data_IF_062149581810
#
_entry.id   IF_062149581810
#
_cell.length_a   1.000
_cell.length_b   1.000
_cell.length_c   1.000
_cell.angle_alpha   90.00
_cell.angle_beta   90.00
_cell.angle_gamma   90.00
#
_symmetry.space_group_name_H-M   'P 1'
#
loop_
_entity.id
_entity.type
_entity.pdbx_description
1 polymer ?
#
# COMPACT_ATOMS: atom_id res chain seq x y z
N UNK A 1 2.02 4.79 19.17
CA UNK A 1 2.54 4.30 17.22
C UNK A 1 3.55 2.48 17.91
N UNK A 2 2.62 1.87 16.89
CA UNK A 2 3.32 0.37 16.75
C UNK A 2 5.03 0.52 16.06
N UNK A 3 5.36 0.13 16.82
CA UNK A 3 6.71 -0.38 16.19
C UNK A 3 6.42 -2.12 15.87
N UNK A 4 5.67 -1.93 14.34
CA UNK A 4 5.14 -3.23 13.79
C UNK A 4 6.67 -3.48 13.22
N UNK A 5 7.31 -4.96 14.08
CA UNK A 5 8.38 -5.42 13.58
C UNK A 5 7.88 -5.86 12.18
N UNK A 6 8.77 -5.34 10.83
CA UNK A 6 8.15 -5.39 8.97
C UNK A 6 7.79 -6.52 9.19
N UNK A 7 8.13 -7.90 9.81
CA UNK A 7 7.77 -9.14 9.24
C UNK A 7 9.02 -9.16 8.28
N UNK A 8 9.34 -10.97 8.06
CA UNK A 8 10.43 -11.30 7.40
C UNK A 8 9.84 -10.96 6.03
N UNK A 9 9.17 -10.18 4.97
CA UNK A 9 8.81 -10.17 3.91
C UNK A 9 9.89 -9.72 2.71
N UNK A 10 10.09 -11.00 2.13
CA UNK A 10 11.09 -10.42 1.04
C UNK A 10 10.38 -9.83 -0.23
N UNK A 11 11.25 -9.41 -0.92
CA UNK A 11 10.45 -9.09 -2.26
C UNK A 11 10.12 -10.30 -3.61
N UNK A 12 10.17 -11.62 -3.12
CA UNK A 12 9.75 -12.59 -3.46
C UNK A 12 8.62 -13.05 -3.05
N UNK A 13 8.27 -12.40 -1.98
CA UNK A 13 6.49 -12.20 -1.50
C UNK A 13 5.72 -11.42 -2.14
N UNK A 14 5.79 -10.50 -3.18
CA UNK A 14 5.48 -9.81 -4.29
C UNK A 14 5.17 -9.87 -5.43
N UNK A 15 4.79 -10.25 -6.39
CA UNK A 15 4.53 -10.89 -7.06
C UNK A 15 3.89 -9.39 -8.33
N UNK A 16 4.55 -9.93 -9.48
CA UNK A 16 4.55 -8.68 -10.86
C UNK A 16 4.07 -7.36 -10.74
N UNK A 17 5.21 -6.94 -9.93
CA UNK A 17 5.48 -5.10 -9.52
C UNK A 17 7.05 -4.91 -9.59
N UNK A 18 7.82 -5.37 -10.86
CA UNK A 18 9.09 -5.88 -10.83
C UNK A 18 9.69 -3.94 -10.89
N UNK A 19 9.06 -3.65 -11.65
CA UNK A 19 9.43 -1.95 -12.46
C UNK A 19 8.77 -1.11 -10.91
N UNK A 20 7.73 -1.42 -10.40
CA UNK A 20 7.25 -0.24 -8.96
C UNK A 20 8.59 -0.46 -7.98
N UNK A 21 8.85 -1.78 -7.48
CA UNK A 21 9.85 -2.45 -6.68
C UNK A 21 11.08 -1.52 -7.31
N UNK A 22 11.85 -1.42 -8.75
CA UNK A 22 12.95 -0.89 -8.77
C UNK A 22 12.97 0.54 -8.46
N UNK A 23 11.67 0.94 -8.85
CA UNK A 23 11.88 2.60 -9.00
C UNK A 23 11.35 3.03 -7.28
N UNK A 24 11.28 2.56 -6.39
CA UNK A 24 10.96 2.48 -4.96
C UNK A 24 12.21 2.12 -4.09
N UNK A 25 12.71 0.86 -4.54
CA UNK A 25 14.71 0.88 -4.60
C UNK A 25 15.60 1.97 -4.57
N UNK A 26 14.96 2.31 -6.30
CA UNK A 26 15.88 3.81 -6.66
C UNK A 26 16.03 5.12 -5.62
N UNK A 27 14.43 5.14 -5.15
CA UNK A 27 14.04 6.66 -4.80
C UNK A 27 14.20 6.14 -3.12
N UNK A 28 14.45 5.23 -2.20
CA UNK A 28 14.05 4.73 -0.64
C UNK A 28 15.82 4.24 -0.24
N UNK A 29 16.31 2.80 -1.19
CA UNK A 29 17.23 2.10 -0.64
C UNK A 29 18.74 3.00 -1.26
N UNK A 30 18.69 3.15 -2.05
CA UNK A 30 19.64 4.38 -2.69
C UNK A 30 20.06 5.21 -2.03
N UNK A 31 19.21 5.90 -1.68
CA UNK A 31 19.61 7.33 -0.50
C UNK A 31 20.47 6.70 0.43
N UNK A 32 19.46 6.03 1.05
CA UNK A 32 20.01 5.49 2.40
C UNK A 32 21.17 4.45 2.59
N UNK A 33 21.77 3.39 1.64
CA UNK A 33 22.86 2.84 1.21
C UNK A 33 23.86 3.96 1.17
N UNK A 34 23.98 4.57 0.17
CA UNK A 34 24.99 5.41 -0.77
C UNK A 34 24.56 6.72 -0.88
N UNK A 35 24.22 7.49 -0.15
CA UNK A 35 24.29 9.33 0.40
C UNK A 35 25.40 9.85 -0.85
N UNK A 36 26.97 9.44 -0.67
CA UNK A 36 27.65 10.24 -1.25
C UNK A 36 27.41 9.92 -3.10
N UNK A 37 27.01 9.29 -3.57
CA UNK A 37 26.49 8.98 -4.95
C UNK A 37 25.85 10.47 -5.46
N UNK A 38 24.79 10.35 -4.49
CA UNK A 38 23.97 12.01 -4.69
C UNK A 38 24.95 12.61 -4.16
N UNK A 39 25.99 13.37 -3.63
CA UNK A 39 26.65 14.22 -3.26
C UNK A 39 27.76 14.56 -4.88
N UNK A 40 28.38 13.09 -4.83
CA UNK A 40 29.06 13.18 -5.87
C UNK A 40 28.76 13.80 -7.34
N UNK A 41 27.35 13.48 -7.66
CA UNK A 41 26.55 14.00 -8.78
C UNK A 41 26.29 15.26 -8.65
N UNK A 42 25.99 15.77 -7.60
CA UNK A 42 25.57 16.85 -7.18
C UNK A 42 23.55 17.30 -7.52
N UNK A 43 23.50 15.77 -7.32
CA UNK A 43 21.69 15.91 -7.44
C UNK A 43 21.35 15.62 -5.72
N UNK A 44 20.02 16.00 -5.21
CA UNK A 44 19.46 16.44 -4.30
C UNK A 44 18.66 14.91 -4.05
N UNK A 45 18.61 13.79 -3.37
CA UNK A 45 17.80 12.57 -3.38
C UNK A 45 16.01 13.26 -3.05
N UNK A 46 15.40 12.08 -3.71
CA UNK A 46 14.06 12.53 -3.16
C UNK A 46 13.57 12.44 -1.56
N UNK A 47 12.60 12.85 -1.16
CA UNK A 47 12.22 13.24 0.31
C UNK A 47 11.42 11.99 0.31
N UNK A 48 10.18 12.19 -0.26
CA UNK A 48 9.14 11.40 -0.33
C UNK A 48 8.46 10.65 -1.43
N UNK A 49 7.69 9.29 -0.90
CA UNK A 49 7.35 8.89 -2.51
C UNK A 49 5.91 8.43 -2.11
N UNK A 50 5.07 8.42 -2.89
CA UNK A 50 3.54 8.90 -3.35
C UNK A 50 3.01 7.08 -3.93
N UNK A 51 2.65 6.29 -3.40
CA UNK A 51 1.91 4.95 -3.75
C UNK A 51 0.59 4.87 -3.77
N UNK A 52 -0.33 4.88 -5.18
CA UNK A 52 -1.67 5.14 -5.07
C UNK A 52 -1.98 4.25 -6.25
N UNK A 53 -3.68 3.79 -6.38
CA UNK A 53 -3.79 2.88 -7.19
C UNK A 53 -5.18 2.04 -6.58
N UNK A 54 -5.47 1.45 -7.16
CA UNK A 54 -6.61 0.77 -6.06
C UNK A 54 -6.19 0.05 -5.36
N UNK A 55 -7.54 -0.28 -4.32
CA UNK A 55 -7.12 -1.27 -3.09
C UNK A 55 -6.82 -2.35 -3.32
N UNK A 56 -5.85 -3.40 -2.27
CA UNK A 56 -5.49 -4.62 -2.52
C UNK A 56 -4.97 -4.71 -3.28
N UNK A 57 -3.55 -3.85 -3.96
CA UNK A 57 -2.43 -4.48 -4.97
C UNK A 57 -1.26 -4.11 -4.15
N UNK A 58 -1.59 -4.05 -3.19
CA UNK A 58 -0.29 -4.35 -2.06
C UNK A 58 0.17 -3.33 -1.59
N UNK A 59 0.28 -1.93 -2.29
CA UNK A 59 0.99 -0.82 -1.64
C UNK A 59 1.62 -0.90 0.00
N UNK A 60 0.35 -1.40 1.26
CA UNK A 60 1.15 -1.62 2.27
C UNK A 60 2.20 -2.58 2.43
N UNK A 61 2.33 -3.69 1.83
CA UNK A 61 2.75 -4.97 1.39
C UNK A 61 4.18 -4.22 0.74
N UNK A 62 4.34 -3.89 0.04
CA UNK A 62 5.37 -3.44 -0.88
C UNK A 62 6.58 -2.87 0.23
N UNK A 63 5.37 -1.18 1.07
CA UNK A 63 6.50 -0.72 1.87
C UNK A 63 6.95 -1.38 3.00
N UNK A 64 6.89 -2.71 3.37
CA UNK A 64 7.34 -3.23 4.56
C UNK A 64 8.02 -4.18 3.99
N UNK A 65 8.40 -5.23 2.77
CA UNK A 65 8.96 -5.63 2.19
C UNK A 65 10.37 -4.26 2.02
N UNK A 66 10.37 -3.83 1.49
CA UNK A 66 11.39 -2.61 1.38
C UNK A 66 12.04 -2.70 3.07
N UNK A 67 11.20 -1.82 4.20
CA UNK A 67 11.30 -1.58 5.29
C UNK A 67 12.75 -3.11 6.05
N UNK A 68 11.86 -4.17 5.49
CA UNK A 68 13.15 -5.24 6.13
C UNK A 68 14.06 -5.96 5.40
N UNK A 69 14.18 -5.47 3.87
CA UNK A 69 15.49 -5.37 3.06
C UNK A 69 16.56 -4.95 3.57
N UNK A 70 16.00 -3.46 3.90
CA UNK A 70 17.16 -2.37 4.29
C UNK A 70 17.34 -2.34 5.67
N UNK A 71 16.52 -3.14 6.93
CA UNK A 71 16.89 -3.31 7.78
C UNK A 71 17.00 -2.10 8.63
N UNK A 72 15.75 -1.23 8.23
CA UNK A 72 15.45 0.42 8.52
C UNK A 72 14.18 0.36 9.39
N UNK A 73 14.16 0.99 10.80
CA UNK A 73 13.03 1.08 11.51
C UNK A 73 11.90 1.60 10.84
N UNK A 74 11.09 0.76 11.13
CA UNK A 74 9.36 0.79 10.23
C UNK A 74 8.34 1.30 10.73
N UNK A 75 8.29 2.79 10.72
CA UNK A 75 7.02 3.60 11.35
C UNK A 75 5.31 3.59 10.32
N UNK A 76 4.84 2.83 10.92
CA UNK A 76 3.65 2.47 10.19
C UNK A 76 2.59 3.41 10.87
N UNK A 77 1.62 4.52 10.55
CA UNK A 77 0.93 4.74 10.34
C UNK A 77 -0.44 5.08 9.92
N UNK A 78 -2.07 4.81 9.98
CA UNK A 78 -2.68 4.71 9.44
C UNK A 78 -3.50 6.36 9.40
N UNK A 79 -3.56 6.92 8.69
CA UNK A 79 -3.87 8.90 8.24
C UNK A 79 -5.30 8.43 9.60
N UNK A 80 -5.86 8.16 8.86
CA UNK A 80 -7.34 7.66 9.51
C UNK A 80 -7.41 7.49 11.11
N UNK A 81 -6.57 7.09 11.52
CA UNK A 81 -6.44 7.04 13.10
C UNK A 81 -5.45 7.94 14.07
N UNK A 82 -5.13 8.90 13.22
CA UNK A 82 -5.14 10.14 13.53
C UNK A 82 -5.20 11.64 13.77
N UNK A 83 -6.36 10.77 13.25
CA UNK A 83 -7.74 12.33 13.78
C UNK A 83 -8.55 11.83 14.50
N UNK A 84 -8.22 12.38 16.15
CA UNK A 84 -8.99 11.87 17.17
C UNK A 84 -9.83 13.40 17.30
N UNK A 85 -10.60 13.24 17.78
CA UNK A 85 -11.62 14.18 18.64
C UNK A 85 -11.24 15.29 19.30
N UNK A 86 -10.00 15.32 19.86
CA UNK A 86 -9.60 16.33 21.11
C UNK A 86 -8.57 17.41 19.70
N UNK A 87 -8.81 18.40 19.68
CA UNK A 87 -8.37 19.58 18.78
C UNK A 87 -6.89 19.74 19.39
N UNK A 88 -6.51 19.53 17.82
CA UNK A 88 -4.58 20.12 18.36
C UNK A 88 -3.67 18.74 19.07
N UNK A 89 -4.50 17.39 18.98
CA UNK A 89 -3.84 16.28 19.03
C UNK A 89 -3.04 15.80 18.08
N UNK A 90 -4.07 15.52 17.27
CA UNK A 90 -3.20 15.44 15.83
C UNK A 90 -1.78 15.67 15.52
N UNK A 91 -1.78 17.30 15.32
CA UNK A 91 -0.52 17.97 15.33
C UNK A 91 0.46 17.57 16.00
N UNK A 92 0.54 17.51 17.40
CA UNK A 92 1.12 16.65 18.44
C UNK A 92 1.89 15.61 18.28
N UNK A 93 0.82 14.15 17.66
CA UNK A 93 1.30 13.65 17.33
C UNK A 93 2.25 13.55 15.89
N UNK A 94 1.97 13.81 15.00
CA UNK A 94 2.72 14.02 13.71
C UNK A 94 4.43 14.56 14.02
N UNK A 95 4.31 15.93 15.13
CA UNK A 95 6.03 16.31 15.15
C UNK A 95 6.57 15.40 16.51
N UNK A 96 5.83 14.61 17.12
CA UNK A 96 6.49 13.07 18.12
C UNK A 96 6.59 12.12 17.18
N UNK A 97 5.95 12.21 16.01
CA UNK A 97 6.47 10.84 14.75
C UNK A 97 7.80 11.22 14.49
N UNK A 98 7.51 12.26 13.71
CA UNK A 98 8.98 13.06 13.45
C UNK A 98 9.96 12.90 14.24
N UNK A 99 9.89 13.13 15.41
CA UNK A 99 10.86 13.70 16.42
C UNK A 99 11.25 11.99 16.48
N UNK A 100 10.29 11.04 16.73
CA UNK A 100 10.98 9.52 16.66
C UNK A 100 11.53 9.47 15.86
N UNK A 101 11.24 9.58 14.74
CA UNK A 101 12.20 9.01 13.16
C UNK A 101 13.31 9.90 12.94
N UNK A 102 13.33 10.78 13.44
CA UNK A 102 14.86 11.44 13.86
C UNK A 102 15.89 10.86 14.33
N UNK A 103 15.32 10.78 15.81
CA UNK A 103 16.07 9.95 17.03
C UNK A 103 16.79 8.09 16.62
N UNK A 104 15.29 7.86 15.23
CA UNK A 104 15.72 6.10 15.68
C UNK A 104 16.27 6.50 14.02
N UNK A 105 17.44 7.11 13.59
CA UNK A 105 17.82 6.81 11.70
C UNK A 105 18.94 5.51 11.91
N UNK A 106 18.73 5.00 10.70
CA UNK A 106 17.82 4.76 9.25
C UNK A 106 16.10 4.33 9.89
N UNK A 107 15.04 5.43 9.46
CA UNK A 107 13.53 4.90 9.54
C UNK A 107 13.01 5.11 8.32
N UNK A 108 12.60 4.50 8.20
CA UNK A 108 10.99 4.91 7.43
C UNK A 108 9.56 4.45 7.53
N UNK A 109 9.32 5.79 7.32
CA UNK A 109 7.41 6.18 7.89
C UNK A 109 6.72 6.17 6.63
N UNK A 110 5.92 5.10 6.88
CA UNK A 110 4.53 5.09 6.08
C UNK A 110 3.37 5.21 6.78
N UNK A 111 2.76 6.19 5.63
CA UNK A 111 1.25 6.31 6.18
C UNK A 111 0.29 6.19 5.34
N UNK A 112 -0.57 5.42 5.69
CA UNK A 112 -1.77 5.02 4.86
C UNK A 112 -2.46 5.27 4.46
N UNK A 113 -3.43 5.45 3.75
CA UNK A 113 -5.24 6.50 3.38
C UNK A 113 -4.54 7.95 3.79
N UNK A 114 -3.83 8.57 3.22
CA UNK A 114 -3.76 9.98 3.59
C UNK A 114 -4.80 10.72 2.67
N UNK A 115 -5.68 10.21 1.55
CA UNK A 115 -6.60 10.81 1.48
C UNK A 115 -7.59 11.18 2.61
N UNK A 116 -7.84 10.34 3.80
CA UNK A 116 -8.53 10.93 4.65
C UNK A 116 -8.01 12.41 5.85
N UNK A 117 -6.88 12.49 5.61
CA UNK A 117 -6.34 13.77 6.35
C UNK A 117 -5.85 14.92 4.73
N UNK A 118 -5.38 14.13 3.81
CA UNK A 118 -4.87 15.38 2.62
C UNK A 118 -6.29 15.29 1.48
N UNK A 119 -7.24 14.68 1.82
CA UNK A 119 -8.06 15.40 0.68
C UNK A 119 -8.64 16.88 1.00
N UNK A 120 -9.27 17.20 -0.49
CA UNK A 120 -9.08 18.39 -0.40
C UNK A 120 -10.64 19.08 0.16
N UNK A 121 -10.58 19.31 1.53
CA UNK A 121 -11.86 19.51 1.82
C UNK A 121 -12.32 20.85 1.70
N UNK A 122 -13.09 21.63 0.95
CA UNK A 122 -13.25 23.13 0.79
C UNK A 122 -14.05 24.29 1.89
N UNK A 123 -13.88 25.30 1.93
CA UNK A 123 -13.92 26.23 3.37
C UNK A 123 -14.73 26.26 4.23
N UNK A 124 -16.20 25.16 3.65
CA UNK A 124 -17.43 25.61 4.22
C UNK A 124 -17.89 24.23 5.18
N UNK A 125 -16.77 23.87 6.05
CA UNK A 125 -16.39 22.85 6.59
C UNK A 125 -16.55 22.81 8.31
N UNK A 126 -17.16 21.82 9.22
CA UNK A 126 -17.30 22.43 10.44
C UNK A 126 -16.17 22.30 11.37
N UNK A 127 -15.77 22.21 12.88
CA UNK A 127 -14.97 22.04 13.40
C UNK A 127 -13.85 21.04 12.99
N UNK A 128 -14.58 19.92 12.86
CA UNK A 128 -13.80 19.05 12.65
C UNK A 128 -12.15 19.17 10.78
N UNK A 129 -12.59 19.33 9.96
CA UNK A 129 -12.44 19.88 8.93
C UNK A 129 -11.28 20.73 9.40
N UNK A 130 -11.68 21.93 10.17
CA UNK A 130 -10.55 22.51 10.36
C UNK A 130 -9.67 22.13 11.07
N UNK A 131 -9.48 21.36 11.79
CA UNK A 131 -8.82 20.63 12.55
C UNK A 131 -7.88 19.39 11.85
N UNK A 132 -8.47 18.57 11.00
CA UNK A 132 -7.74 17.88 9.62
C UNK A 132 -6.89 18.83 8.76
N UNK A 133 -7.54 19.96 8.35
CA UNK A 133 -6.43 20.99 7.64
C UNK A 133 -5.34 21.05 8.61
N UNK A 134 -5.54 21.93 9.60
CA UNK A 134 -4.07 21.67 10.94
C UNK A 134 -2.65 20.78 10.53
N UNK A 135 -3.74 19.70 10.63
CA UNK A 135 -2.84 18.68 10.73
C UNK A 135 -2.59 18.18 9.37
N UNK A 136 -2.70 18.58 8.39
CA UNK A 136 -2.51 18.20 7.10
C UNK A 136 -1.05 19.29 7.09
N UNK A 137 -1.42 20.96 7.63
CA UNK A 137 -0.03 21.67 7.27
C UNK A 137 0.54 21.78 7.93
N UNK A 138 0.70 21.12 9.14
CA UNK A 138 1.85 20.56 10.23
C UNK A 138 2.32 19.14 9.53
N UNK A 139 1.89 18.67 8.72
CA UNK A 139 2.66 16.98 8.34
C UNK A 139 2.89 18.05 6.92
N UNK A 140 2.90 18.80 6.15
CA UNK A 140 3.23 19.61 5.41
C UNK A 140 4.95 20.67 5.88
N UNK A 141 4.50 21.17 6.95
CA UNK A 141 6.01 22.23 7.63
C UNK A 141 6.57 20.73 8.48
N UNK A 142 6.51 19.60 8.37
CA UNK A 142 7.53 18.45 8.93
C UNK A 142 8.29 17.73 7.74
N UNK A 143 7.53 17.86 6.41
CA UNK A 143 8.44 17.18 5.28
C UNK A 143 9.43 18.46 4.25
N UNK A 144 8.40 20.03 4.99
CA UNK A 144 9.04 21.10 4.03
C UNK A 144 10.46 21.10 5.45
N UNK A 145 10.19 20.91 6.29
CA UNK A 145 11.85 20.93 7.60
C UNK A 145 12.22 19.86 7.72
N UNK A 146 12.57 18.64 6.61
CA UNK A 146 13.45 17.70 6.74
C UNK A 146 14.50 18.12 6.12
N UNK A 147 15.56 17.42 6.54
CA UNK A 147 16.94 17.72 5.59
C UNK A 147 16.76 16.61 4.78
N UNK A 148 17.05 17.00 3.32
CA UNK A 148 17.29 16.50 1.93
C UNK A 148 18.24 14.84 2.28
N UNK A 149 19.44 15.33 3.07
CA UNK A 149 20.35 14.51 3.54
C UNK A 149 20.31 13.62 4.82
N UNK A 150 18.92 13.87 5.57
CA UNK A 150 18.38 12.74 6.71
C UNK A 150 18.48 11.09 6.02
N UNK A 151 19.05 10.48 6.97
CA UNK A 151 18.37 8.95 6.70
C UNK A 151 16.87 8.61 7.54
N UNK A 152 16.09 9.49 6.91
CA UNK A 152 14.60 9.05 7.16
C UNK A 152 14.01 9.15 5.68
N UNK A 153 13.22 8.37 5.59
CA UNK A 153 12.33 8.37 4.39
C UNK A 153 10.92 8.06 4.96
N UNK A 154 10.19 9.07 3.85
CA UNK A 154 8.51 8.95 3.96
C UNK A 154 7.79 8.37 2.55
N UNK A 155 7.07 7.28 2.93
CA UNK A 155 6.06 6.65 1.75
C UNK A 155 4.81 7.05 2.17
N UNK A 156 3.95 7.39 1.25
CA UNK A 156 2.63 7.55 1.55
C UNK A 156 1.77 6.99 0.41
N UNK A 157 0.49 6.25 1.06
CA UNK A 157 -0.64 5.59 -0.20
C UNK A 157 -1.59 6.07 -0.18
N UNK A 158 -2.00 5.82 -1.13
CA UNK A 158 -3.47 6.75 -0.96
C UNK A 158 -4.36 5.30 -2.32
N UNK A 159 -5.70 5.30 -2.35
CA UNK A 159 -6.68 4.99 -2.90
C UNK A 159 -7.32 5.44 -4.16
N UNK A 160 -6.94 7.11 -3.80
CA UNK A 160 -7.83 8.44 -4.23
C UNK A 160 -6.72 9.48 -4.67
N UNK A 161 -5.79 9.14 -5.34
CA UNK A 161 -5.37 10.27 -5.92
C UNK A 161 -5.65 11.79 -6.20
N UNK A 162 -7.22 11.81 -6.66
CA UNK A 162 -7.96 12.66 -7.15
C UNK A 162 -8.15 13.57 -6.30
N UNK A 163 -8.34 13.16 -4.96
CA UNK A 163 -8.70 13.97 -4.12
C UNK A 163 -7.73 14.69 -3.09
N UNK A 164 -6.39 14.43 -2.92
CA UNK A 164 -5.53 14.73 -2.64
C UNK A 164 -4.96 15.85 -2.78
N UNK A 165 -4.55 16.71 -1.95
CA UNK A 165 -4.21 18.13 -1.63
C UNK A 165 -3.00 18.42 -3.09
N UNK A 166 -3.16 19.29 -3.85
CA UNK A 166 -1.83 19.39 -4.55
C UNK A 166 -0.85 20.06 -4.21
N UNK A 167 -0.52 20.69 -2.74
CA UNK A 167 0.41 20.64 -1.93
C UNK A 167 1.07 19.59 -1.81
N UNK A 168 0.05 18.43 -0.97
CA UNK A 168 1.46 17.24 -1.28
C UNK A 168 2.34 16.99 -2.56
N UNK A 169 1.62 16.86 -3.50
CA UNK A 169 2.11 16.85 -4.62
C UNK A 169 3.24 18.00 -5.52
N UNK A 170 3.42 18.86 -4.82
CA UNK A 170 4.34 19.91 -5.07
C UNK A 170 5.84 18.85 -5.12
N UNK A 171 6.83 19.77 -6.02
CA UNK A 171 8.28 19.20 -5.71
C UNK A 171 8.93 19.50 -4.67
N UNK A 172 9.81 19.14 -3.84
CA UNK A 172 10.44 18.57 -2.39
C UNK A 172 9.55 18.38 -1.23
N UNK A 173 8.58 17.42 -1.44
CA UNK A 173 7.82 17.03 -0.44
C UNK A 173 7.63 15.54 -0.97
N UNK A 174 6.49 15.19 -2.06
CA UNK A 174 6.34 13.69 -2.71
C UNK A 174 7.12 13.70 -4.33
N UNK A 175 8.00 13.47 -4.32
CA UNK A 175 8.85 14.10 -5.79
C UNK A 175 8.61 12.65 -6.34
N UNK A 176 8.80 11.31 -5.93
CA UNK A 176 8.04 10.24 -6.90
C UNK A 176 6.71 9.47 -6.27
N UNK A 177 5.89 9.37 -7.70
CA UNK A 177 4.85 8.80 -7.21
C UNK A 177 4.47 7.94 -8.50
N UNK A 178 4.40 6.91 -7.56
CA UNK A 178 4.28 5.18 -8.67
C UNK A 178 2.70 4.94 -8.33
N UNK A 179 2.47 4.56 -9.40
CA UNK A 179 1.24 3.99 -9.56
C UNK A 179 1.70 2.26 -9.55
N UNK A 180 0.62 1.76 -8.99
CA UNK A 180 0.45 0.10 -8.50
C UNK A 180 -1.06 0.25 -9.50
N UNK A 181 -0.73 -0.54 -10.68
CA UNK A 181 -1.93 -0.85 -11.36
C UNK A 181 -2.44 -2.34 -10.51
N UNK A 182 -3.62 -2.78 -11.47
CA UNK A 182 -4.02 -3.84 -11.18
C UNK A 182 -2.95 -4.67 -11.88
N UNK A 183 -2.89 -6.19 -11.32
CA UNK A 183 -2.05 -7.26 -12.01
C UNK A 183 -2.51 -7.37 -13.14
N UNK A 184 -1.72 -7.46 -13.79
CA UNK A 184 -1.43 -8.03 -15.67
C UNK A 184 -1.94 -9.71 -15.52
N UNK A 185 -2.06 -10.40 -16.25
CA UNK A 185 -2.10 -11.54 -16.59
C UNK A 185 -0.61 -12.35 -15.71
N UNK A 186 0.31 -12.17 -16.17
CA UNK A 186 1.49 -12.46 -15.62
C UNK A 186 1.89 -12.60 -14.44
N UNK A 187 1.70 -11.31 -13.70
CA UNK A 187 1.53 -10.91 -12.39
C UNK A 187 0.77 -11.30 -11.81
N UNK A 188 -0.79 -11.50 -11.86
CA UNK A 188 -1.86 -12.27 -11.19
C UNK A 188 -1.25 -14.31 -11.30
N UNK A 189 -1.13 -14.20 -12.13
CA UNK A 189 0.10 -15.99 -11.91
C UNK A 189 1.10 -15.66 -10.87
N UNK A 190 1.72 -14.81 -10.71
CA UNK A 190 3.25 -15.34 -9.98
C UNK A 190 2.29 -14.84 -8.73
N UNK A 191 1.46 -13.98 -8.26
CA UNK A 191 0.58 -13.77 -7.07
C UNK A 191 -0.04 -15.09 -6.60
N UNK A 192 -0.85 -15.87 -7.72
CA UNK A 192 -1.11 -16.99 -7.46
C UNK A 192 -0.60 -17.86 -6.77
N UNK A 193 1.07 -18.29 -7.47
CA UNK A 193 1.82 -19.00 -7.30
C UNK A 193 2.71 -18.69 -5.83
N UNK A 194 2.90 -17.70 -5.81
CA UNK A 194 3.37 -16.80 -4.11
C UNK A 194 1.96 -17.62 -3.04
N UNK A 195 1.00 -16.92 -3.36
CA UNK A 195 -0.16 -17.74 -2.46
C UNK A 195 -0.56 -18.70 -2.02
N UNK A 196 -0.12 -19.61 -3.30
CA UNK A 196 -0.38 -21.38 -3.18
C UNK A 196 0.65 -22.08 -3.10
N UNK A 197 1.73 -21.38 -2.76
CA UNK A 197 3.33 -22.36 -2.52
C UNK A 197 3.61 -23.13 -0.81
N UNK A 198 2.91 -21.92 0.00
CA UNK A 198 1.94 -22.82 1.50
C UNK A 198 0.72 -23.89 1.22
N UNK A 199 0.42 -24.29 0.41
CA UNK A 199 -0.88 -24.58 0.39
C UNK A 199 -0.43 -25.82 -0.20
N UNK A 200 -1.23 -27.19 1.22
CA UNK A 200 -0.90 -28.62 0.75
C UNK A 200 -1.28 -28.82 -0.83
N UNK A 201 -0.81 -29.67 -1.72
CA UNK A 201 -1.31 -29.91 -3.67
C UNK A 201 -1.49 -31.18 -3.58
N UNK A 202 -2.27 -31.79 -4.62
CA UNK A 202 -2.20 -32.70 -5.19
C UNK A 202 -2.50 -32.99 -6.35
N UNK A 203 -1.53 -33.64 -7.40
CA UNK A 203 -1.69 -33.27 -8.88
C UNK A 203 -1.22 -32.23 -9.49
N UNK A 204 -1.50 -31.99 -10.73
CA UNK A 204 -0.83 -30.53 -11.18
C UNK A 204 -1.98 -29.85 -11.69
N UNK A 205 -2.36 -28.07 -11.07
CA UNK A 205 -2.80 -27.42 -10.70
C UNK A 205 -2.42 -26.54 -12.34
N UNK A 206 -2.93 -26.25 -12.71
CA UNK A 206 -3.03 -25.12 -14.14
C UNK A 206 -3.47 -23.72 -13.78
N UNK A 207 -2.84 -23.05 -13.36
CA UNK A 207 -2.52 -21.71 -13.20
C UNK A 207 -2.91 -20.78 -13.95
N UNK A 208 -2.77 -21.31 -15.29
CA UNK A 208 -3.00 -20.64 -16.52
C UNK A 208 -4.64 -20.41 -16.67
N UNK A 209 -4.89 -21.49 -16.37
CA UNK A 209 -6.94 -21.86 -16.01
C UNK A 209 -7.28 -20.72 -15.47
N UNK A 210 -6.72 -21.04 -14.25
CA UNK A 210 -7.08 -20.19 -12.99
C UNK A 210 -7.21 -18.82 -13.59
N UNK A 211 -5.93 -18.09 -14.14
CA UNK A 211 -5.81 -16.83 -13.83
C UNK A 211 -6.41 -16.24 -15.14
N UNK A 212 -7.18 -17.11 -16.12
CA UNK A 212 -8.00 -16.65 -17.19
C UNK A 212 -9.09 -16.50 -16.92
N UNK A 213 -9.83 -17.23 -15.93
CA UNK A 213 -10.96 -16.55 -15.21
C UNK A 213 -11.09 -15.74 -14.27
N UNK A 214 -9.66 -15.50 -13.30
CA UNK A 214 -9.99 -14.28 -12.55
C UNK A 214 -9.34 -13.16 -13.90
N UNK A 215 -9.89 -12.92 -14.61
CA UNK A 215 -9.39 -11.32 -15.16
C UNK A 215 -10.48 -10.07 -13.74
N UNK A 216 -9.66 -8.91 -14.07
CA UNK A 216 -9.87 -7.84 -13.01
C UNK A 216 -9.67 -8.48 -11.93
N UNK A 217 -8.90 -9.49 -11.38
CA UNK A 217 -8.82 -9.68 -9.79
C UNK A 217 -8.19 -8.85 -9.64
N UNK A 218 -7.80 -8.02 -7.71
CA UNK A 218 -6.83 -7.83 -7.03
C UNK A 218 -5.80 -8.94 -6.45
N UNK A 219 -4.31 -8.63 -6.03
CA UNK A 219 -3.69 -9.44 -5.18
C UNK A 219 -4.57 -10.21 -3.84
N UNK A 220 -5.64 -9.01 -3.48
CA UNK A 220 -6.32 -9.78 -2.35
C UNK A 220 -7.61 -11.01 -2.75
N UNK A 221 -8.14 -10.64 -3.57
CA UNK A 221 -8.76 -11.39 -4.31
C UNK A 221 -7.90 -12.74 -4.86
N UNK A 222 -7.16 -12.67 -5.66
CA UNK A 222 -5.95 -13.92 -5.68
C UNK A 222 -5.67 -14.75 -4.56
N UNK A 223 -5.49 -13.80 -3.09
CA UNK A 223 -5.42 -14.83 -2.28
C UNK A 223 -6.44 -15.13 -1.60
N UNK A 224 -8.01 -14.61 -1.65
CA UNK A 224 -8.96 -15.47 -1.51
C UNK A 224 -9.20 -16.68 -2.19
N UNK A 225 -9.15 -16.70 -3.27
CA UNK A 225 -8.97 -17.70 -4.43
C UNK A 225 -8.33 -19.19 -3.78
N UNK A 226 -7.19 -19.14 -3.52
CA UNK A 226 -6.22 -19.71 -2.72
C UNK A 226 -6.73 -20.17 -1.31
N UNK A 227 -8.00 -19.63 -0.62
CA UNK A 227 -7.93 -19.88 0.81
C UNK A 227 -9.44 -20.45 0.91
N UNK A 228 -9.82 -20.26 -0.12
CA UNK A 228 -11.63 -20.54 -0.78
C UNK A 228 -10.93 -22.27 -1.29
N UNK A 229 -10.63 -22.11 -1.97
CA UNK A 229 -10.25 -23.52 -2.63
C UNK A 229 -9.85 -24.49 -1.28
N UNK A 230 -8.88 -23.73 -0.26
CA UNK A 230 -8.56 -24.47 0.61
C UNK A 230 -9.68 -25.53 1.68
N UNK A 231 -10.87 -23.88 2.07
CA UNK A 231 -11.96 -24.22 2.20
C UNK A 231 -12.87 -25.49 1.51
N UNK A 232 -12.76 -25.04 0.45
CA UNK A 232 -13.18 -26.61 -0.26
C UNK A 232 -12.54 -28.04 -0.24
N UNK A 233 -11.78 -27.59 -0.16
CA UNK A 233 -10.68 -29.43 0.17
C UNK A 233 -11.45 -29.70 1.85
N UNK A 234 -11.66 -28.85 2.89
CA UNK A 234 -11.71 -29.01 3.58
C UNK A 234 -13.40 -29.42 4.03
N UNK A 235 -14.03 -29.08 2.98
CA UNK A 235 -15.57 -29.37 2.90
C UNK A 235 -15.72 -30.79 1.95
N UNK A 236 -14.68 -31.07 1.72
CA UNK A 236 -14.78 -32.44 0.88
C UNK A 236 -14.05 -33.39 1.94
N UNK A 237 -13.65 -33.09 2.97
CA UNK A 237 -12.62 -34.30 3.89
C UNK A 237 -11.29 -34.24 3.39
N UNK A 238 -10.99 -33.41 2.24
CA UNK A 238 -9.48 -33.66 1.92
C UNK A 238 -8.79 -32.62 2.82
N UNK A 239 -7.24 -32.86 3.03
CA UNK A 239 -6.24 -32.83 3.66
C UNK A 239 -5.41 -32.31 2.15
N UNK A 240 -5.91 -32.25 1.46
CA UNK A 240 -5.45 -31.14 0.12
C UNK A 240 -5.59 -30.96 -0.92
N UNK A 241 -5.68 -30.11 -1.81
CA UNK A 241 -6.59 -29.05 -2.79
C UNK A 241 -6.13 -29.85 -4.17
N UNK A 242 -6.76 -29.62 -4.83
CA UNK A 242 -6.74 -30.51 -6.10
C UNK A 242 -7.40 -29.17 -7.30
N UNK A 243 -6.92 -28.96 -8.63
CA UNK A 243 -7.66 -28.68 -10.04
C UNK A 243 -9.03 -27.76 -9.60
N UNK A 244 -9.63 -28.26 -9.26
CA UNK A 244 -11.01 -28.47 -9.59
C UNK A 244 -11.41 -27.24 -8.44
N UNK A 245 -11.08 -27.44 -7.63
CA UNK A 245 -11.40 -26.72 -6.06
C UNK A 245 -10.57 -25.09 -6.43
N UNK A 246 -9.27 -24.89 -6.84
CA UNK A 246 -9.17 -23.85 -7.22
C UNK A 246 -10.11 -22.99 -8.63
N UNK A 247 -10.54 -24.13 -9.52
CA UNK A 247 -11.28 -23.72 -10.34
C UNK A 247 -13.05 -22.91 -9.71
N UNK A 248 -13.47 -24.29 -8.96
CA UNK A 248 -14.48 -24.02 -8.25
C UNK A 248 -14.29 -22.89 -7.29
N UNK A 249 -13.62 -22.01 -6.81
CA UNK A 249 -13.10 -21.11 -5.79
C UNK A 249 -12.99 -19.59 -6.72
N UNK A 250 -12.84 -19.65 -7.79
CA UNK A 250 -12.33 -18.40 -8.94
C UNK A 250 -14.04 -18.45 -9.48
N UNK A 251 -14.51 -19.25 -9.97
CA UNK A 251 -16.25 -19.04 -9.93
C UNK A 251 -16.82 -18.39 -8.87
N UNK A 252 -17.49 -18.60 -7.83
CA UNK A 252 -17.56 -18.13 -6.69
C UNK A 252 -17.43 -16.71 -6.33
N UNK A 253 -16.10 -16.74 -6.48
CA UNK A 253 -15.84 -15.04 -6.30
C UNK A 253 -15.90 -13.95 -7.29
N UNK A 254 -16.10 -14.67 -8.75
CA UNK A 254 -16.20 -13.88 -10.09
C UNK A 254 -17.77 -13.68 -9.45
N UNK A 255 -18.46 -14.63 -9.31
CA UNK A 255 -20.12 -14.28 -9.11
C UNK A 255 -20.17 -13.12 -7.91
N UNK A 256 -19.63 -13.40 -6.62
CA UNK A 256 -19.96 -12.86 -5.65
C UNK A 256 -19.27 -11.56 -6.38
N UNK A 257 -18.09 -11.36 -6.77
CA UNK A 257 -18.01 -9.64 -7.35
C UNK A 257 -19.16 -9.44 -8.83
N UNK A 258 -19.64 -9.69 -9.31
CA UNK A 258 -20.75 -9.26 -10.19
C UNK A 258 -21.55 -8.76 -9.41
N UNK A 259 -22.09 -9.87 -8.21
CA UNK A 259 -22.71 -9.19 -7.35
C UNK A 259 -22.67 -7.67 -6.87
N UNK A 260 -21.69 -7.58 -6.37
CA UNK A 260 -20.89 -6.09 -5.64
C UNK A 260 -21.08 -5.10 -7.03
N UNK A 261 -20.77 -5.50 -8.15
CA UNK A 261 -20.85 -4.32 -9.33
C UNK A 261 -22.08 -4.03 -8.98
N UNK A 262 -23.46 -4.76 -9.59
CA UNK A 262 -24.46 -5.02 -9.77
C UNK A 262 -25.21 -4.01 -8.53
N UNK A 263 -24.76 -4.26 -7.39
CA UNK A 263 -25.24 -3.83 -5.53
C UNK A 263 -24.63 -2.04 -6.22
N UNK A 264 -23.40 -1.72 -6.92
CA UNK A 264 -23.21 -0.63 -7.10
C UNK A 264 -23.51 0.65 -8.01
N UNK A 265 -24.69 -0.44 -8.91
CA UNK A 265 -25.16 0.11 -10.36
C UNK A 265 -26.41 0.70 -9.69
N UNK A 266 -27.11 -0.12 -8.43
CA UNK A 266 -28.21 0.27 -7.91
C UNK A 266 -28.08 1.18 -6.42
N UNK A 267 -27.07 1.53 -6.17
CA UNK A 267 -27.21 3.06 -5.28
C UNK A 267 -26.85 4.35 -6.16
N UNK A 268 -26.38 4.27 -7.42
CA UNK A 268 -26.18 5.60 -8.17
C UNK A 268 -27.89 5.85 -8.83
N UNK A 269 -28.89 5.27 -9.08
CA UNK A 269 -30.12 5.54 -9.36
C UNK A 269 -30.93 5.99 -8.57
N UNK A 270 -30.54 6.65 -7.02
CA UNK A 270 -30.97 7.36 -6.24
C UNK A 270 -31.10 8.20 -6.15
N UNK A 271 -31.27 9.25 -6.96
CA UNK A 271 -30.89 10.67 -6.81
C UNK A 271 -31.13 11.20 -8.43
N UNK A 272 -32.67 11.14 -8.15
CA UNK A 272 -34.07 11.73 -9.32
C UNK A 272 -34.92 12.99 -7.95
#
# INVERSE_FOLDING_TARGET
MLHEDPGNVSYSAVGGLSDQIRELRESIELPLMNPELFLRVGIKPPKGVLLYGPPGTGKTLLARAIASNIDANFLKVVSSAIIDKYIGESARLIREMFGYARDHQPCIIFMDEIDAIGGRRFSEGTSADREIQRTLMELLNQLDGFDQLGKVKMIMATNRPDVLDPALLRPGRLDRKIEIPLPNEQSRMEILKIHAAGIAKHGEIDYEAVVKLAEGFNGADLRNVCTEAGMSAIRAERDYVIHEDFMKAVRKLNEAKKLESTAHYSSDFGKD
#
